data_IF_577266182143
#
_entry.id   IF_577266182143
#
_cell.length_a   1.000
_cell.length_b   1.000
_cell.length_c   1.000
_cell.angle_alpha   90.00
_cell.angle_beta   90.00
_cell.angle_gamma   90.00
#
_symmetry.space_group_name_H-M   'P 1'
#
loop_
_entity.id
_entity.type
_entity.pdbx_description
1 polymer ?
#
# COMPACT_ATOMS: atom_id res chain seq x y z
N UNK A 1 3.15 -20.78 -17.04
CA UNK A 1 2.34 -20.54 -16.31
C UNK A 1 1.45 -18.84 -16.03
N UNK A 2 0.31 -19.24 -16.71
CA UNK A 2 -0.36 -17.89 -16.92
C UNK A 2 -0.45 -17.20 -15.39
N UNK A 3 -0.21 -16.24 -14.72
CA UNK A 3 -0.17 -16.28 -13.59
C UNK A 3 -1.08 -14.62 -14.04
N UNK A 4 -2.53 -15.11 -13.08
CA UNK A 4 -3.68 -13.56 -13.33
C UNK A 4 -2.95 -11.79 -12.70
N UNK A 5 -2.73 -11.11 -13.39
CA UNK A 5 -2.95 -10.02 -13.21
C UNK A 5 -3.64 -9.39 -11.36
N UNK A 6 -4.84 -9.84 -11.57
CA UNK A 6 -5.89 -9.48 -10.67
C UNK A 6 -5.66 -10.28 -9.08
N UNK A 7 -5.56 -9.44 -7.72
CA UNK A 7 -5.10 -10.06 -6.72
C UNK A 7 -5.76 -11.40 -6.09
N UNK A 8 -7.41 -11.38 -6.51
CA UNK A 8 -8.26 -12.17 -5.88
C UNK A 8 -7.73 -13.71 -7.04
N UNK A 9 -7.67 -13.51 -8.28
CA UNK A 9 -7.30 -14.73 -8.94
C UNK A 9 -5.81 -14.99 -8.78
N UNK A 10 -4.85 -14.27 -8.53
CA UNK A 10 -3.34 -14.46 -8.28
C UNK A 10 -3.66 -15.21 -6.68
N UNK A 11 -4.26 -15.09 -5.90
CA UNK A 11 -4.51 -15.92 -4.40
C UNK A 11 -5.40 -17.11 -4.52
N UNK A 12 -6.13 -17.08 -5.83
CA UNK A 12 -6.58 -19.01 -5.97
C UNK A 12 -5.19 -19.47 -6.94
N UNK A 13 -4.50 -18.82 -7.54
CA UNK A 13 -3.43 -19.43 -8.48
C UNK A 13 -1.92 -19.79 -7.54
N UNK A 14 -1.93 -18.80 -6.62
CA UNK A 14 -1.16 -19.42 -4.98
C UNK A 14 -1.54 -20.25 -3.88
N UNK A 15 -2.85 -20.96 -4.44
CA UNK A 15 -3.79 -21.79 -3.03
C UNK A 15 -3.91 -21.24 -2.31
N UNK A 16 -3.63 -19.73 -1.59
CA UNK A 16 -3.99 -18.73 -0.59
C UNK A 16 -5.26 -19.23 -0.01
N UNK A 17 -5.06 -19.49 1.67
CA UNK A 17 -6.76 -19.44 2.05
C UNK A 17 -7.21 -18.00 2.26
N UNK A 18 -8.66 -18.22 2.56
CA UNK A 18 -9.56 -16.88 2.00
C UNK A 18 -9.12 -15.51 3.01
N UNK A 19 -8.25 -15.94 3.97
CA UNK A 19 -8.47 -14.64 4.70
C UNK A 19 -6.69 -14.57 3.92
N UNK A 20 -5.82 -14.89 3.65
CA UNK A 20 -4.62 -14.41 2.99
C UNK A 20 -4.82 -14.05 1.95
N UNK A 21 -6.00 -14.68 0.63
CA UNK A 21 -6.32 -13.82 -0.39
C UNK A 21 -7.00 -12.33 0.33
N UNK A 22 -7.86 -12.67 1.53
CA UNK A 22 -8.61 -10.74 1.57
C UNK A 22 -7.57 -9.81 1.98
N UNK A 23 -6.21 -10.37 2.68
CA UNK A 23 -4.96 -9.51 3.23
C UNK A 23 -4.40 -9.04 2.42
N UNK A 24 -4.21 -9.78 1.12
CA UNK A 24 -3.57 -9.52 -0.29
C UNK A 24 -3.91 -8.70 -1.33
N UNK A 25 -5.81 -8.92 -1.06
CA UNK A 25 -6.08 -7.77 -1.65
C UNK A 25 -6.20 -6.20 -1.07
N UNK A 26 -6.62 -6.24 0.12
CA UNK A 26 -6.54 -5.17 0.82
C UNK A 26 -5.28 -4.35 1.25
N UNK A 27 -4.03 -5.17 0.80
CA UNK A 27 -2.28 -5.23 0.82
C UNK A 27 -2.37 -3.78 -0.68
N UNK A 28 -2.77 -4.57 -1.65
CA UNK A 28 -2.72 -4.05 -2.76
C UNK A 28 -3.88 -3.06 -3.18
N UNK A 29 -4.80 -3.12 -2.65
CA UNK A 29 -5.51 -1.41 -2.35
C UNK A 29 -4.91 -0.52 -1.25
N UNK A 30 -4.11 -0.28 -0.41
CA UNK A 30 -3.69 0.36 0.69
C UNK A 30 -2.87 0.84 -0.15
N UNK A 31 -1.39 -0.24 -1.19
CA UNK A 31 0.04 0.16 -1.85
C UNK A 31 -0.54 1.19 -3.01
N UNK A 32 -1.85 0.91 -3.30
CA UNK A 32 -2.61 1.97 -4.95
C UNK A 32 -2.28 3.24 -4.13
N UNK A 33 -3.23 3.52 -2.96
CA UNK A 33 -3.73 4.61 -2.42
C UNK A 33 -2.40 5.55 -1.80
N UNK A 34 -1.43 4.50 -0.87
CA UNK A 34 -0.76 5.26 -0.75
C UNK A 34 0.89 5.88 -1.90
N UNK A 35 0.56 4.95 -3.19
CA UNK A 35 1.52 5.84 -3.93
C UNK A 35 0.63 6.94 -4.89
N UNK A 36 -0.96 6.93 -4.98
CA UNK A 36 -1.15 7.97 -5.80
C UNK A 36 -0.77 9.35 -4.25
N UNK A 37 -1.31 8.95 -3.06
CA UNK A 37 -1.14 9.93 -2.17
C UNK A 37 0.38 10.79 -1.87
N UNK A 38 1.24 9.67 -1.84
CA UNK A 38 2.94 10.12 -2.21
C UNK A 38 2.56 11.26 -3.75
N UNK A 39 2.44 11.09 -4.48
CA UNK A 39 2.01 11.50 -6.12
C UNK A 39 1.71 13.00 -5.83
N UNK A 40 0.69 13.11 -5.16
CA UNK A 40 -0.20 14.31 -5.09
C UNK A 40 0.06 14.91 -3.87
N UNK A 41 0.79 14.20 -3.03
CA UNK A 41 1.10 15.59 -1.93
C UNK A 41 1.78 16.81 -2.53
N UNK A 42 2.97 17.07 -3.36
CA UNK A 42 2.70 18.29 -3.29
C UNK A 42 4.46 18.32 -2.89
N UNK A 43 4.63 17.31 -1.79
CA UNK A 43 6.01 16.85 -1.28
C UNK A 43 7.33 16.66 -1.80
N UNK A 44 8.71 16.99 -1.03
CA UNK A 44 9.37 16.46 -1.98
C UNK A 44 9.36 14.55 -1.36
N UNK A 45 9.79 13.57 -1.94
CA UNK A 45 10.16 12.61 -1.50
C UNK A 45 11.18 12.56 0.02
N UNK A 46 12.08 13.62 0.15
CA UNK A 46 12.72 13.50 1.16
C UNK A 46 11.96 14.33 2.23
N UNK A 47 11.05 15.33 2.17
CA UNK A 47 10.43 15.83 3.27
C UNK A 47 9.12 14.47 3.66
N UNK A 48 8.68 13.69 3.10
CA UNK A 48 7.96 12.87 3.14
C UNK A 48 8.54 11.66 4.20
N UNK A 49 9.93 11.11 3.63
CA UNK A 49 10.31 10.16 4.36
C UNK A 49 11.33 10.60 5.55
N UNK A 50 11.35 12.53 6.00
CA UNK A 50 11.62 12.41 7.33
C UNK A 50 10.06 12.61 7.87
N UNK A 51 8.54 13.30 7.48
CA UNK A 51 8.14 12.65 8.24
C UNK A 51 7.53 11.34 8.25
N UNK A 52 7.49 10.07 7.74
CA UNK A 52 7.32 8.91 8.18
C UNK A 52 8.16 8.36 9.25
N UNK A 53 9.74 8.84 8.97
CA UNK A 53 10.92 8.23 9.83
C UNK A 53 11.44 6.88 9.14
N UNK A 54 11.28 7.00 7.61
CA UNK A 54 12.31 6.16 6.71
C UNK A 54 13.27 6.88 5.45
N UNK A 55 13.37 5.88 4.83
CA UNK A 55 14.63 6.17 3.33
C UNK A 55 13.82 7.37 2.12
N UNK A 56 14.60 8.50 1.67
CA UNK A 56 13.92 8.49 0.74
C UNK A 56 13.76 7.59 -0.56
N UNK A 57 14.53 6.90 -0.86
CA UNK A 57 14.82 5.39 -1.86
C UNK A 57 13.44 4.66 -1.19
N UNK A 58 13.25 3.97 -0.57
CA UNK A 58 11.64 3.52 -0.22
C UNK A 58 10.48 4.50 -0.68
N UNK A 59 10.48 5.31 -0.24
CA UNK A 59 9.47 6.49 -1.04
C UNK A 59 9.46 6.48 -2.14
N UNK A 60 10.42 6.71 -2.96
CA UNK A 60 10.60 6.41 -4.73
C UNK A 60 10.24 5.32 -4.99
N UNK A 61 10.41 4.07 -4.24
CA UNK A 61 9.60 2.91 -5.24
C UNK A 61 8.20 2.64 -4.73
N UNK A 62 7.92 3.16 -3.46
CA UNK A 62 6.59 3.05 -2.95
C UNK A 62 5.71 3.95 -4.40
N UNK A 63 5.78 5.06 -4.47
CA UNK A 63 5.55 6.34 -5.62
C UNK A 63 5.84 5.18 -6.64
N UNK A 64 6.39 4.56 -7.52
CA UNK A 64 6.78 4.03 -8.45
C UNK A 64 6.04 2.74 -8.54
N UNK A 65 5.49 2.26 -7.62
CA UNK A 65 4.44 0.65 -7.41
C UNK A 65 6.11 -0.52 -7.88
N UNK A 66 7.15 -0.30 -7.53
CA UNK A 66 8.38 -0.87 -7.72
C UNK A 66 8.65 -1.75 -6.12
N UNK A 67 8.13 -1.64 -4.93
CA UNK A 67 8.67 -2.39 -3.78
C UNK A 67 7.72 -3.23 -3.45
N UNK A 68 8.31 -4.83 -3.28
CA UNK A 68 7.49 -5.70 -2.80
C UNK A 68 7.31 -5.96 -1.83
N UNK A 69 8.00 -5.62 -0.66
CA UNK A 69 8.29 -5.99 0.95
C UNK A 69 7.71 -4.88 1.51
N UNK A 70 6.58 -4.76 1.47
CA UNK A 70 5.77 -3.93 2.63
C UNK A 70 4.60 -4.08 3.53
N UNK A 71 4.81 -3.63 4.36
CA UNK A 71 3.81 -3.78 5.47
C UNK A 71 2.58 -2.75 5.61
N UNK A 72 1.62 -3.19 5.96
CA UNK A 72 -0.36 -2.61 5.87
C UNK A 72 0.37 -1.73 6.41
N UNK A 73 0.42 -1.93 7.49
CA UNK A 73 1.28 -0.82 8.62
C UNK A 73 1.86 0.71 8.05
N UNK A 74 2.65 0.63 7.28
CA UNK A 74 3.72 1.38 6.59
C UNK A 74 2.63 2.21 5.58
N UNK A 75 1.70 1.76 4.86
CA UNK A 75 0.54 1.55 4.00
C UNK A 75 0.04 2.82 4.60
N UNK A 76 -0.34 2.32 5.42
CA UNK A 76 -1.82 3.37 6.30
C UNK A 76 -0.73 4.33 7.02
N UNK A 77 0.55 4.28 7.79
CA UNK A 77 1.04 5.25 8.00
C UNK A 77 1.09 6.34 7.59
N UNK A 78 1.62 6.26 5.69
CA UNK A 78 1.44 6.94 4.42
C UNK A 78 0.39 7.87 4.21
N UNK A 79 -0.57 7.22 4.08
CA UNK A 79 -2.24 7.60 3.80
C UNK A 79 -2.36 8.49 4.79
N UNK A 80 -2.55 8.29 6.61
CA UNK A 80 -2.65 9.12 7.20
C UNK A 80 -1.86 9.76 7.02
N UNK A 81 -0.39 10.17 6.96
CA UNK A 81 0.23 11.44 7.37
C UNK A 81 0.32 12.57 6.15
N UNK A 82 -0.83 11.70 4.69
CA UNK A 82 -0.48 12.71 3.91
C UNK A 82 -1.61 13.29 3.43
N UNK A 83 -3.20 12.38 3.80
CA UNK A 83 -4.54 12.62 3.59
C UNK A 83 -4.80 12.85 4.75
N UNK A 84 -4.74 12.69 5.67
CA UNK A 84 -5.45 12.87 6.83
C UNK A 84 -6.65 12.70 7.28
N UNK A 85 -6.64 11.26 7.07
CA UNK A 85 -7.83 10.62 6.79
C UNK A 85 -7.52 8.66 6.77
N UNK A 86 -8.65 8.48 7.75
CA UNK A 86 -7.94 6.99 7.66
C UNK A 86 -9.09 6.52 6.67
N UNK A 87 -7.98 5.35 5.45
CA UNK A 87 -8.42 4.95 4.41
C UNK A 87 -10.00 4.04 4.67
N UNK A 88 -10.32 4.12 5.71
CA UNK A 88 -11.78 3.02 5.95
C UNK A 88 -12.49 2.83 6.97
N UNK A 89 -13.52 2.37 7.21
CA UNK A 89 -14.25 2.69 8.35
C UNK A 89 -14.38 1.16 8.57
N UNK A 90 -13.88 0.77 10.19
CA UNK A 90 -14.85 -0.29 10.67
C UNK A 90 -16.11 -0.01 11.44
N UNK A 91 -16.75 -0.76 10.06
CA UNK A 91 -18.28 -1.35 10.98
C UNK A 91 -18.32 -2.09 12.15
N UNK A 92 -18.79 -1.99 13.18
CA UNK A 92 -18.84 -2.93 14.47
C UNK A 92 -19.91 -3.85 13.82
N UNK A 93 -20.29 -5.24 13.65
CA UNK A 93 -21.11 -6.30 13.72
C UNK A 93 -22.33 -6.17 14.77
#
# INVERSE_FOLDING_TARGET
>A
MNISRHARNLAKDLELNDADAAIMELKSLLYERAAQAIQHSGESHEAIAVKLGTSRARITRISNRGENSISIDLLLKIIVVLEKKIPFRLVAA
#
